data_IF_204064798038
#
_entry.id   IF_204064798038
#
_cell.length_a   1.000
_cell.length_b   1.000
_cell.length_c   1.000
_cell.angle_alpha   90.00
_cell.angle_beta   90.00
_cell.angle_gamma   90.00
#
_symmetry.space_group_name_H-M   'P 1'
#
loop_
_entity.id
_entity.type
_entity.pdbx_description
1 polymer ?
#
# COMPACT_ATOMS: atom_id res chain seq x y z
N UNK A 1 5.94 2.77 18.02
CA UNK A 1 6.36 2.75 16.59
C UNK A 1 6.09 4.35 15.77
N UNK A 2 7.22 4.55 15.50
CA UNK A 2 7.55 6.03 14.93
C UNK A 2 7.90 6.00 13.12
N UNK A 3 7.50 6.96 12.46
CA UNK A 3 7.56 7.09 11.01
C UNK A 3 8.65 8.69 11.13
N UNK A 4 9.19 8.44 10.39
CA UNK A 4 10.24 10.02 10.25
C UNK A 4 10.95 9.60 9.11
N UNK A 5 10.97 11.27 8.27
CA UNK A 5 11.23 11.40 7.23
C UNK A 5 12.95 11.59 6.82
N UNK A 6 13.68 10.87 6.30
CA UNK A 6 15.17 11.28 6.58
C UNK A 6 15.52 12.94 6.30
N UNK A 7 16.38 13.72 6.62
CA UNK A 7 16.64 14.53 6.18
C UNK A 7 18.07 14.27 5.24
N UNK A 8 18.67 15.69 4.79
CA UNK A 8 19.81 15.62 3.84
C UNK A 8 20.88 15.13 4.67
N UNK A 9 21.27 14.30 5.89
CA UNK A 9 22.38 13.84 6.85
C UNK A 9 22.20 12.38 6.35
N UNK A 10 21.06 12.09 5.82
CA UNK A 10 20.62 10.77 5.20
C UNK A 10 21.09 10.40 4.07
N UNK A 11 22.95 10.26 3.91
CA UNK A 11 23.69 10.18 2.59
C UNK A 11 24.69 9.12 2.61
N UNK A 12 24.24 8.23 1.34
CA UNK A 12 24.86 6.87 1.46
C UNK A 12 25.87 7.57 -0.01
N UNK A 13 27.00 6.76 -0.22
CA UNK A 13 27.72 6.85 -0.97
C UNK A 13 28.05 8.51 -2.05
N UNK A 14 27.68 9.30 -0.84
CA UNK A 14 27.87 10.96 -1.23
C UNK A 14 26.20 11.25 -2.07
N UNK A 15 25.37 10.25 -1.84
CA UNK A 15 23.84 10.96 -2.68
C UNK A 15 23.01 10.79 -1.50
N UNK A 16 22.07 12.14 -1.19
CA UNK A 16 21.32 12.59 -0.44
C UNK A 16 20.01 11.68 -0.20
N UNK A 17 19.24 11.12 0.13
CA UNK A 17 18.07 10.82 0.62
C UNK A 17 16.98 11.14 1.56
N UNK A 18 17.20 12.33 1.34
CA UNK A 18 16.14 13.46 1.95
C UNK A 18 14.90 12.49 1.67
N UNK A 19 13.76 12.71 2.21
CA UNK A 19 12.45 12.42 2.58
C UNK A 19 12.23 10.65 2.55
N UNK A 20 13.19 10.04 2.08
CA UNK A 20 13.12 8.97 2.46
C UNK A 20 12.36 8.11 3.93
N UNK A 21 11.64 7.30 4.02
CA UNK A 21 10.53 7.17 4.89
C UNK A 21 11.96 5.56 6.27
N UNK A 22 11.33 6.24 7.09
CA UNK A 22 12.19 5.55 8.20
C UNK A 22 11.34 5.00 9.65
N UNK A 23 11.04 3.66 8.83
CA UNK A 23 10.47 2.90 10.69
C UNK A 23 10.93 3.00 11.65
N UNK A 24 10.67 3.54 12.84
CA UNK A 24 11.04 3.52 14.12
C UNK A 24 10.78 2.70 14.92
N UNK A 25 11.03 1.53 16.22
CA UNK A 25 10.51 1.00 16.77
C UNK A 25 10.77 1.70 18.14
N UNK A 26 9.68 1.21 18.83
CA UNK A 26 9.88 1.53 20.58
C UNK A 26 10.65 1.11 20.89
N UNK A 27 11.75 1.07 20.67
CA UNK A 27 13.23 0.57 21.48
C UNK A 27 14.08 1.56 20.52
N UNK A 28 14.03 2.49 18.91
CA UNK A 28 14.59 3.23 18.65
C UNK A 28 15.20 2.77 17.65
N UNK A 29 15.40 1.44 17.16
CA UNK A 29 15.78 1.25 15.96
C UNK A 29 15.21 0.94 14.82
N UNK A 30 15.77 1.14 13.66
CA UNK A 30 15.00 0.97 12.37
C UNK A 30 14.58 -0.40 12.42
N UNK A 31 12.63 -0.81 12.13
CA UNK A 31 12.43 -1.83 12.17
C UNK A 31 12.81 -2.64 10.99
N UNK A 32 12.85 -3.92 11.29
CA UNK A 32 13.46 -5.09 10.26
C UNK A 32 12.49 -6.05 10.67
N UNK A 33 12.25 -6.73 9.41
CA UNK A 33 12.89 -6.10 7.88
C UNK A 33 12.15 -5.10 7.14
N UNK A 34 11.24 -4.66 7.58
CA UNK A 34 10.65 -3.28 6.76
C UNK A 34 11.31 -2.28 6.11
N UNK A 35 12.38 -1.48 7.22
CA UNK A 35 13.23 -0.58 6.68
C UNK A 35 14.14 -1.45 5.28
N UNK A 36 15.06 -2.30 5.52
CA UNK A 36 15.78 -3.00 4.01
C UNK A 36 14.61 -3.11 3.04
N UNK A 37 13.16 -3.55 3.40
CA UNK A 37 12.76 -3.48 2.07
C UNK A 37 12.27 -2.30 1.58
N UNK A 38 11.97 -1.51 2.24
CA UNK A 38 11.89 0.15 1.74
C UNK A 38 12.95 0.65 1.26
N UNK A 39 14.34 0.31 1.29
CA UNK A 39 15.53 0.74 0.33
C UNK A 39 15.85 -0.09 -0.61
N UNK A 40 15.50 -1.59 -1.11
CA UNK A 40 15.08 -2.13 -2.09
C UNK A 40 13.87 -1.81 -3.08
N UNK A 41 12.99 -1.34 -2.31
CA UNK A 41 11.74 -0.92 -3.65
C UNK A 41 11.80 0.42 -3.69
N UNK A 42 12.41 1.20 -2.85
CA UNK A 42 12.55 2.60 -3.25
C UNK A 42 13.84 3.20 -3.94
N UNK A 43 15.16 2.56 -3.61
CA UNK A 43 16.15 2.65 -4.26
C UNK A 43 16.73 1.95 -5.24
N UNK A 44 16.91 0.45 -5.19
CA UNK A 44 17.23 -0.54 -5.66
C UNK A 44 16.71 -0.48 -7.16
N UNK A 45 15.16 -0.92 -7.06
CA UNK A 45 14.24 -0.98 -8.08
C UNK A 45 14.55 -0.25 -9.20
N UNK A 46 15.34 0.83 -9.47
CA UNK A 46 15.96 1.39 -10.53
C UNK A 46 14.92 2.23 -10.38
N UNK A 47 13.36 2.36 -10.11
CA UNK A 47 12.58 3.34 -10.35
C UNK A 47 12.98 4.95 -9.81
N UNK A 48 12.58 6.05 -10.91
CA UNK A 48 12.73 7.06 -10.19
C UNK A 48 11.28 7.23 -9.62
N UNK A 49 11.19 7.38 -8.24
CA UNK A 49 9.86 7.53 -7.70
C UNK A 49 10.37 8.97 -6.87
N UNK A 50 9.01 9.47 -6.85
CA UNK A 50 8.44 10.90 -6.50
C UNK A 50 8.47 10.94 -5.41
N UNK A 51 8.77 11.74 -4.21
CA UNK A 51 8.98 12.13 -2.36
C UNK A 51 7.10 11.85 -2.52
N UNK A 52 6.50 12.05 -2.90
CA UNK A 52 5.04 11.79 -2.60
C UNK A 52 4.55 9.93 -2.68
N UNK A 53 5.54 9.53 -3.62
CA UNK A 53 5.64 7.82 -3.50
C UNK A 53 6.40 7.23 -2.36
N UNK A 54 7.38 7.75 -2.06
CA UNK A 54 7.89 7.59 -0.99
C UNK A 54 7.64 7.76 0.21
N UNK A 55 6.83 8.87 0.82
CA UNK A 55 6.21 8.89 1.52
C UNK A 55 4.74 8.18 2.05
N UNK A 56 4.05 7.78 0.59
CA UNK A 56 2.99 6.78 0.41
C UNK A 56 3.16 5.54 1.08
N UNK A 57 4.25 4.90 0.82
CA UNK A 57 4.93 3.33 0.56
C UNK A 57 5.26 3.87 2.25
N UNK A 58 6.22 4.93 2.55
CA UNK A 58 6.08 4.85 4.31
C UNK A 58 5.00 4.30 4.95
N UNK A 59 4.03 5.50 4.85
CA UNK A 59 2.88 5.50 5.79
C UNK A 59 1.87 4.49 5.46
N UNK A 60 2.29 3.91 4.58
CA UNK A 60 1.30 2.36 4.06
C UNK A 60 1.98 0.97 4.77
N UNK A 61 3.43 0.86 5.45
CA UNK A 61 3.92 -0.29 5.91
C UNK A 61 3.75 0.55 7.51
N UNK A 62 4.23 1.50 7.67
CA UNK A 62 4.00 2.25 8.93
C UNK A 62 2.86 1.75 10.01
N UNK A 63 1.58 2.10 8.67
CA UNK A 63 0.07 1.78 9.40
C UNK A 63 0.56 0.47 9.51
N UNK A 64 0.79 -0.67 8.49
CA UNK A 64 0.75 -2.52 9.06
C UNK A 64 1.47 -2.53 10.24
N UNK A 65 3.18 -2.15 10.29
CA UNK A 65 3.72 -2.58 11.42
C UNK A 65 3.18 -1.80 12.74
N UNK A 66 2.92 -1.18 12.76
CA UNK A 66 2.64 -0.44 14.14
C UNK A 66 0.75 -1.09 14.38
N UNK A 67 0.32 -1.46 13.48
CA UNK A 67 -0.56 -2.33 13.91
C UNK A 67 -0.52 -3.81 14.60
N UNK A 68 0.89 -4.31 14.06
CA UNK A 68 1.12 -5.60 14.50
C UNK A 68 1.88 -5.25 15.89
N UNK A 69 2.96 -4.05 15.87
CA UNK A 69 3.35 -3.49 17.44
C UNK A 69 2.31 -3.50 18.44
N UNK A 70 1.04 -3.18 17.98
CA UNK A 70 0.40 -2.16 19.13
C UNK A 70 -0.92 -3.92 19.19
N UNK A 71 -0.87 -4.46 18.56
CA UNK A 71 -1.24 -6.26 19.29
C UNK A 71 -0.19 -6.95 19.34
N UNK A 72 0.90 -7.08 19.81
CA UNK A 72 1.80 -7.75 19.76
C UNK A 72 2.01 -8.92 18.97
N UNK A 73 1.84 -8.57 17.84
CA UNK A 73 1.76 -9.81 16.56
C UNK A 73 2.89 -9.78 15.99
N UNK A 74 3.78 -10.78 15.77
CA UNK A 74 5.11 -11.21 14.83
C UNK A 74 4.77 -11.25 13.61
N UNK A 75 5.46 -10.13 12.73
CA UNK A 75 4.98 -10.38 10.88
C UNK A 75 5.20 -11.89 10.58
N UNK A 76 5.97 -12.62 11.13
CA UNK A 76 6.91 -13.56 10.71
C UNK A 76 5.77 -14.49 10.99
N UNK A 77 4.74 -14.55 12.23
CA UNK A 77 4.29 -15.80 12.50
C UNK A 77 3.49 -16.78 11.45
N UNK A 78 3.77 -18.10 11.64
CA UNK A 78 3.60 -19.07 11.03
C UNK A 78 2.30 -19.09 10.93
N UNK A 79 1.14 -19.08 10.02
CA UNK A 79 -0.24 -19.40 10.33
C UNK A 79 -0.55 -20.46 9.78
N UNK A 80 -1.59 -21.00 10.50
CA UNK A 80 -1.86 -22.62 10.74
C UNK A 80 -3.09 -22.69 9.31
N UNK A 81 -3.33 -21.16 8.64
CA UNK A 81 -4.31 -21.64 7.90
C UNK A 81 -4.43 -19.97 6.87
N UNK A 82 -4.23 -19.91 5.64
CA UNK A 82 -4.53 -18.50 4.83
C UNK A 82 -5.13 -17.80 5.29
N UNK A 83 -6.62 -17.81 6.43
CA UNK A 83 -7.61 -17.20 6.52
C UNK A 83 -7.03 -16.65 7.58
N UNK A 84 -6.47 -17.43 8.52
CA UNK A 84 -5.95 -17.26 9.83
C UNK A 84 -4.70 -16.21 10.13
N UNK A 85 -3.91 -16.05 8.90
CA UNK A 85 -2.52 -15.18 9.04
C UNK A 85 -2.75 -13.81 9.83
N UNK A 86 -1.79 -12.99 10.10
CA UNK A 86 -1.36 -11.98 10.54
C UNK A 86 -2.12 -11.03 9.41
N UNK A 87 -2.02 -11.25 8.24
CA UNK A 87 -2.13 -10.11 7.23
C UNK A 87 -3.94 -10.52 7.05
N UNK A 88 -4.76 -11.23 6.97
CA UNK A 88 -5.87 -11.74 7.60
C UNK A 88 -6.70 -10.54 9.07
N UNK A 89 -5.53 -11.11 9.81
CA UNK A 89 -6.35 -9.85 10.79
C UNK A 89 -6.18 -8.49 10.57
N UNK A 90 -5.01 -7.81 9.86
CA UNK A 90 -4.94 -6.59 9.92
C UNK A 90 -5.89 -6.34 8.60
N UNK A 91 -6.59 -7.41 7.82
CA UNK A 91 -7.29 -6.72 6.99
C UNK A 91 -8.88 -6.78 7.29
N UNK A 92 -9.01 -7.71 8.28
CA UNK A 92 -10.20 -7.58 8.80
C UNK A 92 -10.61 -6.84 9.71
N UNK A 93 -9.71 -6.04 10.72
CA UNK A 93 -9.44 -5.01 11.30
C UNK A 93 -9.32 -3.64 11.06
N UNK A 94 -8.99 -3.54 9.53
CA UNK A 94 -8.60 -2.25 8.56
C UNK A 94 -9.81 -1.99 7.83
N UNK A 95 -10.97 -3.22 7.49
CA UNK A 95 -12.06 -3.31 7.08
C UNK A 95 -12.89 -2.81 8.02
N UNK A 96 -13.29 -3.62 8.84
CA UNK A 96 -14.18 -3.09 10.29
C UNK A 96 -13.99 -2.01 11.38
N UNK A 97 -13.17 -1.52 11.62
CA UNK A 97 -12.49 -0.52 12.50
C UNK A 97 -12.24 1.05 12.09
N UNK A 98 -11.64 0.69 10.73
CA UNK A 98 -10.94 1.87 10.40
C UNK A 98 -12.03 2.48 9.00
N UNK A 99 -13.02 1.64 8.50
CA UNK A 99 -13.93 1.46 7.62
C UNK A 99 -13.58 2.13 6.28
N UNK A 100 -12.26 1.72 6.25
CA UNK A 100 -11.51 2.37 4.94
C UNK A 100 -11.99 2.32 4.03
N UNK A 101 -12.07 2.92 2.93
CA UNK A 101 -12.48 2.40 1.57
C UNK A 101 -11.89 1.41 0.91
N UNK A 102 -12.31 0.48 0.24
CA UNK A 102 -11.70 -0.97 -0.27
C UNK A 102 -10.61 -0.59 -1.33
N UNK A 103 -10.85 0.40 -2.17
CA UNK A 103 -9.34 0.66 -3.14
C UNK A 103 -8.03 0.93 -2.37
N UNK A 104 -8.47 2.10 -1.23
CA UNK A 104 -6.71 2.43 -0.24
C UNK A 104 -6.58 1.11 0.04
N UNK A 105 -7.20 0.70 1.15
CA UNK A 105 -7.18 -0.92 1.81
C UNK A 105 -6.58 -2.15 0.62
N UNK A 106 -7.17 -2.23 -0.20
CA UNK A 106 -6.12 -2.76 -1.52
C UNK A 106 -4.79 -2.21 -1.97
N UNK A 107 -5.08 -0.74 -2.04
CA UNK A 107 -3.30 -0.12 -2.23
C UNK A 107 -1.98 -0.49 -1.42
N UNK A 108 -2.86 -0.31 0.12
CA UNK A 108 -1.91 -1.00 1.41
C UNK A 108 -1.65 -1.85 1.37
N UNK A 109 -2.69 -3.29 1.75
CA UNK A 109 -2.25 -4.69 0.98
C UNK A 109 -1.56 -5.29 -0.10
N UNK A 110 -1.32 -4.39 -1.16
CA UNK A 110 -0.99 -4.56 -2.30
C UNK A 110 0.96 -4.09 -2.22
N UNK A 111 0.98 -3.50 -1.33
CA UNK A 111 2.42 -3.34 -0.67
C UNK A 111 3.20 -4.05 0.04
N UNK A 112 2.10 -4.91 1.30
CA UNK A 112 1.99 -5.68 2.13
C UNK A 112 2.81 -6.94 1.82
N UNK A 113 1.98 -7.19 0.11
CA UNK A 113 1.72 -8.37 -0.45
C UNK A 113 3.52 -8.39 -0.50
N UNK A 114 3.26 -7.71 -1.69
CA UNK A 114 4.77 -7.34 -2.07
C UNK A 114 6.63 -7.35 -0.99
N UNK A 115 6.15 -6.83 -0.02
CA UNK A 115 6.88 -7.33 1.26
C UNK A 115 6.92 -8.46 1.52
N UNK A 116 5.83 -9.25 1.91
CA UNK A 116 6.28 -10.72 2.13
C UNK A 116 6.94 -11.53 0.61
N UNK A 117 6.80 -11.12 -0.29
CA UNK A 117 6.98 -12.17 -1.67
C UNK A 117 8.59 -11.37 -1.70
N UNK A 118 8.78 -10.17 -1.25
CA UNK A 118 10.44 -10.08 -1.17
C UNK A 118 11.33 -10.77 0.13
N UNK A 119 10.49 -10.82 1.17
CA UNK A 119 10.78 -11.64 2.48
C UNK A 119 10.63 -12.87 1.63
N UNK A 120 10.39 -13.80 1.36
CA UNK A 120 10.10 -15.08 0.89
C UNK A 120 11.34 -15.14 -0.05
N UNK A 121 11.37 -14.29 -0.77
CA UNK A 121 12.74 -14.63 -1.88
C UNK A 121 14.05 -14.43 -1.35
N UNK A 122 13.95 -13.67 -0.37
CA UNK A 122 15.56 -13.40 0.90
C UNK A 122 15.35 -14.80 1.69
N UNK A 123 14.54 -15.57 1.82
CA UNK A 123 14.31 -17.04 2.80
C UNK A 123 14.15 -16.54 4.34
N UNK A 124 13.78 -15.18 4.46
CA UNK A 124 13.29 -14.39 6.03
C UNK A 124 12.15 -15.02 6.18
N UNK A 125 11.12 -15.63 5.64
CA UNK A 125 9.97 -16.26 6.13
C UNK A 125 10.04 -17.74 5.35
N UNK A 126 9.82 -19.17 6.19
CA UNK A 126 9.83 -20.35 5.41
C UNK A 126 8.34 -20.29 4.21
N UNK A 127 7.12 -19.67 4.79
CA UNK A 127 5.98 -19.53 4.10
C UNK A 127 4.88 -18.35 3.69
N UNK A 128 4.68 -18.40 2.46
CA UNK A 128 3.63 -16.76 2.75
C UNK A 128 2.72 -16.95 3.33
N UNK A 129 1.98 -15.89 3.84
CA UNK A 129 0.83 -15.64 5.04
C UNK A 129 -0.71 -15.52 4.43
N UNK A 130 -0.66 -15.66 2.72
CA UNK A 130 -1.68 -16.02 2.03
C UNK A 130 -1.79 -16.74 0.66
N UNK A 131 -2.59 -17.60 0.58
CA UNK A 131 -2.94 -18.01 -0.38
C UNK A 131 -2.90 -17.36 -1.60
N UNK A 132 -2.47 -17.86 -2.79
CA UNK A 132 -2.52 -17.41 -4.58
C UNK A 132 -3.74 -18.05 -5.08
N UNK A 133 -4.38 -17.21 -5.40
CA UNK A 133 -5.89 -17.56 -6.36
C UNK A 133 -5.60 -16.76 -7.52
N UNK A 134 -5.69 -18.30 -8.63
CA UNK A 134 -5.81 -17.73 -10.06
C UNK A 134 -7.18 -17.02 -10.51
N UNK A 135 -6.75 -15.97 -11.23
CA UNK A 135 -7.87 -15.52 -11.54
C UNK A 135 -7.68 -15.40 -13.51
N UNK A 136 -8.72 -15.49 -13.95
CA UNK A 136 -8.44 -15.06 -15.24
C UNK A 136 -8.72 -13.84 -15.74
N UNK A 137 -7.93 -13.08 -16.15
CA UNK A 137 -7.76 -11.68 -16.56
C UNK A 137 -9.17 -11.46 -17.23
N UNK A 138 -10.17 -10.62 -16.65
CA UNK A 138 -11.25 -10.12 -18.39
C UNK A 138 -10.60 -9.71 -19.22
N UNK A 139 -10.72 -9.83 -20.25
CA UNK A 139 -10.24 -9.78 -21.78
C UNK A 139 -11.04 -8.54 -22.00
N UNK A 140 -9.75 -7.33 -22.58
CA UNK A 140 -10.07 -6.36 -22.77
C UNK A 140 -10.93 -5.98 -24.13
N UNK A 141 -11.83 -5.88 -23.88
CA UNK A 141 -12.54 -5.43 -25.38
C UNK A 141 -12.47 -4.04 -25.69
N UNK A 142 -11.62 -3.95 -26.28
CA UNK A 142 -11.23 -2.64 -27.20
C UNK A 142 -10.00 -2.82 -28.39
N UNK A 143 -10.08 -1.51 -28.75
CA UNK A 143 -9.02 -1.58 -30.28
C UNK A 143 -8.21 -2.28 -30.15
N UNK A 144 -7.29 -3.19 -29.03
CA UNK A 144 -6.23 -3.66 -29.08
C UNK A 144 -6.80 -5.38 -28.72
N UNK A 145 -7.86 -5.88 -28.67
CA UNK A 145 -8.42 -6.51 -28.51
C UNK A 145 -7.71 -8.02 -29.33
N UNK A 146 -7.28 -8.17 -30.24
CA UNK A 146 -6.64 -8.76 -31.36
C UNK A 146 -4.89 -8.74 -30.80
N UNK A 147 -4.55 -8.20 -29.90
CA UNK A 147 -3.19 -8.34 -29.35
C UNK A 147 -3.32 -8.93 -28.00
N UNK A 148 -4.14 -8.75 -27.07
CA UNK A 148 -4.72 -9.41 -25.79
C UNK A 148 -4.83 -11.21 -25.95
N UNK A 149 -3.56 -11.51 -25.05
CA UNK A 149 -3.57 -13.18 -25.66
C UNK A 149 -5.25 -13.55 -24.81
N UNK A 150 -6.15 -14.12 -25.33
CA UNK A 150 -7.25 -14.89 -25.07
C UNK A 150 -6.57 -15.65 -23.80
N UNK A 151 -7.22 -15.73 -22.54
CA UNK A 151 -6.97 -16.62 -21.44
C UNK A 151 -5.69 -16.06 -20.78
N UNK A 152 -5.08 -14.65 -20.71
CA UNK A 152 -4.17 -14.73 -19.82
C UNK A 152 -4.83 -14.73 -18.26
N UNK A 153 -4.18 -15.63 -17.14
CA UNK A 153 -3.98 -16.25 -15.73
C UNK A 153 -3.60 -15.03 -15.35
N UNK A 154 -4.13 -14.34 -14.62
CA UNK A 154 -3.36 -13.62 -13.48
C UNK A 154 -3.42 -14.12 -12.08
N UNK A 155 -2.27 -14.50 -10.96
CA UNK A 155 -1.63 -14.64 -10.00
C UNK A 155 -2.66 -13.43 -8.67
N UNK A 156 -3.96 -13.59 -7.95
CA UNK A 156 -4.02 -12.81 -7.09
C UNK A 156 -3.76 -13.25 -5.88
N UNK A 157 -3.23 -12.33 -4.57
CA UNK A 157 -3.27 -12.65 -3.19
C UNK A 157 -5.03 -12.81 -2.55
N UNK A 158 -4.66 -14.10 -1.96
CA UNK A 158 -6.22 -14.31 -1.72
C UNK A 158 -6.76 -13.29 -0.52
N UNK A 159 -5.98 -12.60 -0.12
CA UNK A 159 -6.23 -11.50 1.14
C UNK A 159 -6.64 -10.16 0.32
N UNK A 160 -6.73 -10.14 -0.79
CA UNK A 160 -7.50 -8.59 -1.30
C UNK A 160 -8.31 -8.74 -0.57
N UNK A 161 -9.24 -7.36 -0.61
CA UNK A 161 -10.61 -6.88 -0.23
C UNK A 161 -11.46 -7.07 -1.45
N UNK A 162 -12.75 -7.63 -1.61
CA UNK A 162 -13.38 -7.01 -2.88
C UNK A 162 -13.81 -6.09 -3.03
N UNK A 163 -13.34 -5.27 -4.04
CA UNK A 163 -14.03 -4.06 -4.67
C UNK A 163 -15.12 -4.26 -5.09
N UNK A 164 -16.33 -3.61 -4.73
CA UNK A 164 -17.51 -2.91 -5.21
C UNK A 164 -17.61 -2.03 -6.27
N UNK A 165 -17.57 -2.02 -7.59
CA UNK A 165 -17.26 -0.66 -8.17
C UNK A 165 -18.56 0.26 -7.53
N UNK A 166 -17.59 1.59 -7.37
CA UNK A 166 -18.84 2.36 -6.96
C UNK A 166 -19.36 3.04 -8.14
N UNK A 167 -20.91 3.24 -8.03
CA UNK A 167 -21.28 4.15 -9.29
C UNK A 167 -20.84 5.33 -9.24
N UNK A 168 -19.99 6.06 -10.72
CA UNK A 168 -19.44 7.35 -10.81
C UNK A 168 -20.67 8.10 -9.97
N UNK A 169 -20.28 8.83 -8.98
CA UNK A 169 -21.45 10.54 -8.75
C UNK A 169 -20.96 10.82 -9.65
N UNK A 170 -22.02 11.11 -10.59
CA UNK A 170 -22.70 12.53 -11.17
C UNK A 170 -22.87 13.58 -10.30
N UNK A 171 -22.11 15.03 -10.67
CA UNK A 171 -22.74 15.51 -10.05
C UNK A 171 -24.12 16.18 -10.56
N UNK A 172 -25.23 16.30 -9.56
CA UNK A 172 -26.77 16.69 -9.88
C UNK A 172 -26.61 18.20 -10.53
N UNK A 173 -27.25 18.82 -11.28
CA UNK A 173 -27.71 20.11 -12.16
C UNK A 173 -27.33 21.14 -10.70
N UNK A 174 -27.98 20.76 -10.03
CA UNK A 174 -28.20 21.77 -8.68
C UNK A 174 -26.92 21.53 -8.00
N UNK A 175 -26.14 20.61 -7.98
CA UNK A 175 -24.66 20.66 -6.89
C UNK A 175 -23.89 21.53 -8.34
N UNK A 176 -24.01 21.74 -9.51
CA UNK A 176 -23.29 22.36 -10.69
C UNK A 176 -23.28 24.19 -10.28
N UNK A 177 -24.41 24.28 -9.58
CA UNK A 177 -24.80 26.03 -9.48
C UNK A 177 -24.24 26.69 -8.70
N UNK A 178 -23.89 25.50 -7.26
CA UNK A 178 -22.65 26.32 -5.98
C UNK A 178 -21.57 26.29 -6.52
N UNK A 179 -20.84 25.74 -7.50
CA UNK A 179 -19.50 26.19 -7.59
C UNK A 179 -19.24 27.25 -8.67
N UNK A 180 -20.02 28.06 -9.31
CA UNK A 180 -19.96 28.65 -9.91
C UNK A 180 -20.62 30.23 -10.09
N UNK A 181 -20.57 30.40 -8.42
CA UNK A 181 -20.88 31.95 -8.55
C UNK A 181 -19.31 32.61 -7.57
N UNK A 182 -18.75 33.35 -8.44
CA UNK A 182 -17.68 34.17 -8.24
C UNK A 182 -18.16 35.62 -7.38
N UNK A 183 -17.41 35.22 -5.96
CA UNK A 183 -17.50 36.03 -5.14
C UNK A 183 -17.37 37.26 -5.81
N UNK A 184 -17.53 38.76 -6.28
CA UNK A 184 -17.22 39.78 -6.43
C UNK A 184 -17.43 40.62 -4.73
N UNK A 185 -16.20 40.27 -4.09
CA UNK A 185 -15.99 40.96 -2.93
C UNK A 185 -15.47 42.35 -3.56
N UNK A 186 -16.59 43.45 -3.43
CA UNK A 186 -16.35 44.81 -3.99
C UNK A 186 -15.28 45.62 -2.77
N UNK A 187 -14.26 45.90 -3.15
CA UNK A 187 -13.76 46.99 -1.93
C UNK A 187 -14.70 48.30 -2.21
N UNK A 188 -14.84 49.16 -0.96
CA UNK A 188 -15.24 50.55 -0.85
C UNK A 188 -15.79 50.76 0.29
N UNK A 189 -15.12 51.60 1.47
CA UNK A 189 -14.44 52.69 1.43
C UNK A 189 -13.30 52.76 2.69
#
# INVERSE_FOLDING_TARGET
>A
MRLVFATKDLAVAGRSFEGFPLLVGADGWPVEPAQSFLWHTLVESGEALSALTWEAYGRRLFDYFAFLEANGLAWNEESQADGLSVLSRYRDWSSGELELDPSTLNKRLNLIVRFYQWAKQRDLIAALPFGERRVRATPHSGFLSHVARPNAESTKPSVMVRERKRLTKFLTKDQAKVDVSPELSSAQL
#
